data_IF_862860132090
#
_entry.id   IF_862860132090
#
_cell.length_a   1.000
_cell.length_b   1.000
_cell.length_c   1.000
_cell.angle_alpha   90.00
_cell.angle_beta   90.00
_cell.angle_gamma   90.00
#
_symmetry.space_group_name_H-M   'P 1'
#
loop_
_entity.id
_entity.type
_entity.pdbx_description
1 polymer ?
#
# COMPACT_ATOMS: atom_id res chain seq x y z
N UNK A 1 16.54 -15.73 25.09
CA UNK A 1 15.88 -15.58 23.72
C UNK A 1 15.90 -13.62 23.62
N UNK A 2 16.20 -13.34 23.14
CA UNK A 2 16.25 -11.63 22.91
C UNK A 2 15.29 -10.93 22.80
N UNK A 3 14.77 -10.07 23.48
CA UNK A 3 13.30 -9.18 22.86
C UNK A 3 13.86 -8.45 22.18
N UNK A 4 13.30 -8.26 20.87
CA UNK A 4 13.69 -6.68 20.12
C UNK A 4 13.18 -5.75 20.59
N UNK A 5 14.72 -5.03 20.84
CA UNK A 5 14.14 -3.20 21.33
C UNK A 5 13.27 -2.91 20.39
N UNK A 6 12.26 -2.19 20.67
CA UNK A 6 11.37 -1.35 19.93
C UNK A 6 11.90 -0.01 18.72
N UNK A 7 13.14 0.21 19.51
CA UNK A 7 14.24 0.80 17.94
C UNK A 7 14.45 -0.06 16.50
N UNK A 8 14.81 -1.45 17.16
CA UNK A 8 15.09 -2.35 15.85
C UNK A 8 13.64 -2.78 15.12
N UNK A 9 12.81 -2.45 16.22
CA UNK A 9 10.67 -3.10 15.51
C UNK A 9 10.41 -1.32 14.34
N UNK A 10 10.96 -0.64 14.80
CA UNK A 10 10.92 0.81 14.21
C UNK A 10 11.26 1.03 12.96
N UNK A 11 12.70 1.02 12.97
CA UNK A 11 13.19 0.83 11.57
C UNK A 11 12.77 -0.07 10.32
N UNK A 12 11.53 -1.27 10.52
CA UNK A 12 11.11 -2.18 9.48
C UNK A 12 9.93 -1.77 9.17
N UNK A 13 9.07 -1.20 9.80
CA UNK A 13 7.69 -0.81 9.53
C UNK A 13 7.16 0.48 9.61
N UNK A 14 6.30 0.59 8.49
CA UNK A 14 5.66 1.95 8.05
C UNK A 14 4.58 2.24 9.39
N UNK A 15 5.41 3.30 9.73
CA UNK A 15 4.87 4.03 11.24
C UNK A 15 3.74 4.87 10.56
N UNK A 16 2.59 5.03 11.09
CA UNK A 16 1.79 6.19 10.94
C UNK A 16 2.29 7.40 11.15
N UNK A 17 1.40 8.18 10.72
CA UNK A 17 2.39 9.86 11.05
C UNK A 17 1.90 10.58 12.67
N UNK A 18 0.47 10.10 13.09
CA UNK A 18 0.32 10.12 14.77
C UNK A 18 1.18 9.29 15.45
N UNK A 19 1.79 8.25 14.74
CA UNK A 19 2.27 7.49 15.92
C UNK A 19 3.78 7.61 15.74
N UNK A 20 4.20 8.32 14.86
CA UNK A 20 5.87 8.99 14.46
C UNK A 20 5.54 10.13 15.45
N UNK A 21 4.65 11.20 15.41
CA UNK A 21 4.30 12.30 16.48
C UNK A 21 4.39 12.03 17.87
N UNK A 22 4.14 10.68 18.18
CA UNK A 22 3.98 10.31 19.72
C UNK A 22 4.95 9.89 20.37
N UNK A 23 5.60 8.96 18.76
CA UNK A 23 7.34 8.69 19.22
C UNK A 23 7.88 9.82 19.54
N UNK A 24 8.57 10.62 18.39
CA UNK A 24 8.97 11.83 18.75
C UNK A 24 8.37 12.72 20.56
N UNK A 25 7.77 12.56 20.68
CA UNK A 25 7.26 13.67 21.57
C UNK A 25 7.58 12.43 22.89
N UNK A 26 7.61 10.95 22.83
CA UNK A 26 8.47 10.25 24.36
C UNK A 26 10.07 10.13 23.63
N UNK A 27 10.34 10.32 23.15
CA UNK A 27 11.64 10.70 22.35
C UNK A 27 12.36 12.28 23.63
N UNK A 28 11.68 13.27 23.64
CA UNK A 28 11.95 14.59 23.83
C UNK A 28 11.70 14.18 25.68
N UNK A 29 10.77 13.40 25.77
CA UNK A 29 10.20 13.06 27.44
C UNK A 29 11.67 12.18 28.26
N UNK A 30 12.20 11.57 27.18
CA UNK A 30 12.81 10.17 27.80
C UNK A 30 14.43 10.90 27.08
N UNK A 31 14.60 11.82 26.55
CA UNK A 31 16.47 12.17 26.68
C UNK A 31 17.20 10.91 25.89
N UNK A 32 16.47 10.64 24.72
CA UNK A 32 16.91 8.86 23.99
C UNK A 32 16.31 8.99 22.87
N UNK A 33 16.71 8.67 21.70
CA UNK A 33 16.41 8.44 19.93
C UNK A 33 16.18 6.93 20.30
N UNK A 34 14.56 7.05 19.99
CA UNK A 34 13.89 5.74 19.60
C UNK A 34 13.66 5.53 18.20
N UNK A 35 14.32 6.55 17.50
CA UNK A 35 14.04 6.73 15.90
C UNK A 35 15.20 6.69 15.70
N UNK A 36 15.88 6.40 14.82
CA UNK A 36 17.50 6.44 13.80
C UNK A 36 16.64 8.43 12.68
N UNK A 37 17.21 9.09 12.71
CA UNK A 37 17.41 10.47 11.84
C UNK A 37 16.52 10.39 10.91
N UNK A 38 17.14 8.68 10.05
CA UNK A 38 16.92 8.99 8.70
C UNK A 38 15.41 8.78 8.36
N UNK A 39 14.81 7.62 9.53
CA UNK A 39 13.29 7.69 9.18
C UNK A 39 12.44 8.74 9.44
N UNK A 40 13.08 10.07 8.99
CA UNK A 40 11.88 11.45 8.66
C UNK A 40 11.99 11.24 7.20
N UNK A 41 12.19 10.33 6.26
CA UNK A 41 12.84 9.91 4.98
C UNK A 41 11.38 9.04 4.61
N UNK A 42 10.04 9.48 4.48
CA UNK A 42 8.91 8.67 3.96
C UNK A 42 9.23 8.06 2.64
N UNK A 43 10.66 7.35 2.71
CA UNK A 43 11.62 7.15 1.25
C UNK A 43 11.98 5.57 1.50
N UNK A 44 11.47 5.01 1.71
CA UNK A 44 12.08 3.57 1.68
C UNK A 44 10.90 2.19 1.70
N UNK A 45 9.33 3.18 1.12
CA UNK A 45 8.19 2.62 0.53
C UNK A 45 8.37 2.91 -0.67
N UNK A 46 8.40 1.39 -1.68
CA UNK A 46 8.19 1.84 -3.12
C UNK A 46 6.98 2.94 -3.32
N UNK A 47 7.32 3.66 -4.62
CA UNK A 47 5.86 4.43 -4.82
C UNK A 47 5.37 4.31 -5.25
N UNK A 48 3.91 4.00 -4.61
CA UNK A 48 2.63 2.79 -5.67
C UNK A 48 2.72 2.99 -7.06
N UNK A 49 2.40 4.57 -7.31
CA UNK A 49 2.63 4.60 -9.08
C UNK A 49 3.57 3.66 -9.51
N UNK A 50 4.81 3.37 -9.28
CA UNK A 50 5.90 2.70 -10.03
C UNK A 50 5.78 1.22 -9.52
N UNK A 51 4.70 0.64 -8.47
CA UNK A 51 4.52 -0.76 -8.47
C UNK A 51 3.74 -0.77 -9.39
N UNK A 52 2.69 -0.29 -9.21
CA UNK A 52 1.28 -0.43 -9.72
C UNK A 52 1.22 0.05 -11.49
N UNK A 53 1.64 -0.56 -12.40
CA UNK A 53 1.67 -0.82 -13.63
C UNK A 53 0.94 -2.08 -14.33
N UNK A 54 0.86 -1.86 -15.75
CA UNK A 54 -0.26 -2.64 -16.25
C UNK A 54 0.58 -3.79 -16.28
N UNK A 55 0.26 -5.55 -16.07
CA UNK A 55 0.44 -6.50 -15.58
C UNK A 55 0.86 -6.98 -14.40
N UNK A 56 1.19 -5.63 -13.11
CA UNK A 56 1.33 -5.90 -12.05
C UNK A 56 0.87 -6.61 -11.32
N UNK A 57 1.37 -7.86 -10.95
CA UNK A 57 0.52 -9.22 -9.92
C UNK A 57 0.54 -8.55 -8.47
N UNK A 58 -1.03 -8.64 -8.34
CA UNK A 58 -1.73 -7.69 -7.03
C UNK A 58 -2.27 -8.87 -6.44
N UNK A 59 -1.87 -8.87 -4.76
CA UNK A 59 -2.90 -9.55 -4.01
C UNK A 59 -3.71 -9.03 -3.02
N UNK A 60 -4.65 -9.63 -2.35
CA UNK A 60 -5.46 -8.66 -1.67
C UNK A 60 -5.68 -9.50 -0.05
N UNK A 61 -5.41 -8.78 1.18
CA UNK A 61 -5.95 -9.38 2.29
C UNK A 61 -6.61 -8.47 3.27
N UNK A 62 -7.85 -9.26 4.25
CA UNK A 62 -8.33 -8.52 5.14
C UNK A 62 -9.52 -7.96 4.48
N UNK A 63 -10.42 -7.12 5.12
CA UNK A 63 -11.67 -6.43 4.43
C UNK A 63 -11.27 -4.79 4.29
N UNK A 64 -11.29 -4.46 2.87
CA UNK A 64 -10.71 -3.35 2.55
C UNK A 64 -11.80 -2.16 3.31
N UNK A 65 -11.66 -0.89 3.19
CA UNK A 65 -12.22 0.03 3.53
C UNK A 65 -12.20 1.22 2.67
N UNK A 66 -12.92 2.22 2.29
CA UNK A 66 -13.10 3.26 1.36
C UNK A 66 -12.98 4.29 2.68
N UNK A 67 -12.54 5.58 2.05
CA UNK A 67 -11.98 6.63 2.40
C UNK A 67 -13.02 7.39 4.04
N UNK A 68 -14.79 6.62 3.54
CA UNK A 68 -15.73 6.62 4.03
C UNK A 68 -15.46 5.73 5.41
N UNK A 69 -14.73 4.69 5.47
CA UNK A 69 -14.53 3.53 6.69
C UNK A 69 -15.93 2.89 6.32
N UNK A 70 -16.63 2.67 4.87
CA UNK A 70 -17.26 1.68 4.46
C UNK A 70 -16.44 0.31 3.46
N UNK A 71 -17.07 -0.77 4.13
CA UNK A 71 -16.69 -1.93 3.38
C UNK A 71 -16.75 -1.98 2.28
N UNK A 72 -15.18 -2.32 1.67
CA UNK A 72 -15.54 -2.30 0.13
C UNK A 72 -14.98 -3.60 0.07
N UNK A 73 -16.26 -4.57 -0.88
CA UNK A 73 -15.88 -5.97 -1.29
C UNK A 73 -15.09 -6.40 -2.29
N UNK A 74 -13.95 -7.52 -1.64
CA UNK A 74 -13.16 -8.39 -2.35
C UNK A 74 -13.53 -8.77 -3.67
N UNK A 75 -14.71 -8.62 -4.37
CA UNK A 75 -15.15 -8.26 -5.71
C UNK A 75 -14.99 -6.83 -6.51
N UNK A 76 -15.01 -6.32 -5.58
CA UNK A 76 -14.93 -4.78 -6.06
C UNK A 76 -13.43 -4.19 -6.43
N UNK A 77 -12.83 -4.95 -5.46
CA UNK A 77 -11.01 -4.63 -5.24
C UNK A 77 -10.48 -5.15 -6.42
N UNK A 78 -10.92 -6.57 -7.14
CA UNK A 78 -10.37 -7.32 -7.94
C UNK A 78 -11.16 -6.27 -9.14
N UNK A 79 -12.52 -6.36 -9.37
CA UNK A 79 -12.68 -5.15 -10.18
C UNK A 79 -11.77 -4.20 -10.49
N UNK A 80 -12.07 -3.10 -10.01
CA UNK A 80 -10.46 -2.20 -9.77
C UNK A 80 -9.53 -2.16 -10.43
N UNK A 81 -8.80 -3.07 -9.93
CA UNK A 81 -7.61 -3.67 -10.01
C UNK A 81 -7.52 -4.31 -11.45
N UNK A 82 -8.10 -5.30 -12.00
CA UNK A 82 -8.36 -5.71 -13.31
C UNK A 82 -8.66 -3.97 -14.59
N UNK A 83 -9.78 -3.31 -13.94
CA UNK A 83 -10.15 -2.23 -15.14
C UNK A 83 -8.72 -1.26 -14.77
N UNK A 84 -7.69 -1.42 -13.77
CA UNK A 84 -6.63 -0.68 -13.79
C UNK A 84 -5.34 -1.24 -14.73
N UNK A 85 -5.80 -2.45 -15.20
CA UNK A 85 -4.77 -3.32 -15.95
C UNK A 85 -4.13 -4.19 -15.32
N UNK A 86 -4.07 -4.27 -14.02
CA UNK A 86 -3.55 -5.33 -12.58
C UNK A 86 -4.12 -6.38 -13.29
N UNK A 87 -3.12 -8.02 -12.65
CA UNK A 87 -3.26 -8.79 -12.40
C UNK A 87 -3.53 -9.45 -10.99
N UNK A 88 -4.92 -9.72 -10.59
CA UNK A 88 -5.19 -9.85 -9.26
C UNK A 88 -4.47 -11.73 -9.01
N UNK A 89 -3.93 -12.01 -8.16
CA UNK A 89 -3.67 -13.58 -7.87
C UNK A 89 -3.86 -13.33 -6.26
N UNK A 90 -4.72 -14.82 -5.99
CA UNK A 90 -4.87 -15.28 -4.61
C UNK A 90 -4.14 -15.66 -3.23
N UNK A 91 -2.82 -15.61 -3.92
CA UNK A 91 -1.44 -16.34 -3.11
C UNK A 91 0.08 -15.35 -3.18
N UNK A 92 0.33 -14.67 -2.08
CA UNK A 92 1.48 -14.15 -1.97
C UNK A 92 2.88 -15.39 -2.36
N UNK A 93 3.27 -15.58 -3.60
CA UNK A 93 4.49 -15.82 -3.99
C UNK A 93 5.22 -15.50 -4.35
N UNK A 94 7.10 -15.92 -4.10
CA UNK A 94 8.03 -14.90 -4.68
C UNK A 94 8.10 -14.59 -6.01
N UNK A 95 7.98 -15.44 -7.00
CA UNK A 95 7.83 -15.09 -8.14
C UNK A 95 6.38 -14.79 -8.91
N UNK A 96 5.10 -15.02 -7.78
CA UNK A 96 4.02 -14.28 -8.59
C UNK A 96 3.01 -13.74 -8.59
N UNK A 97 3.64 -12.84 -7.25
CA UNK A 97 3.06 -11.48 -6.39
C UNK A 97 3.89 -10.42 -6.21
N UNK A 98 3.65 -9.69 -6.82
CA UNK A 98 4.55 -7.95 -6.97
C UNK A 98 4.32 -7.61 -5.67
N UNK A 99 2.85 -7.43 -5.58
CA UNK A 99 2.38 -6.20 -4.48
C UNK A 99 1.68 -6.84 -3.64
N UNK A 100 1.27 -6.35 -2.52
CA UNK A 100 0.01 -6.93 -1.34
C UNK A 100 -0.70 -5.97 -0.68
N UNK A 101 -1.20 -5.41 -1.05
CA UNK A 101 -2.80 -4.68 -0.55
C UNK A 101 -3.55 -5.17 1.08
N UNK A 102 -3.33 -4.45 1.92
CA UNK A 102 -3.91 -4.87 3.56
C UNK A 102 -5.19 -3.99 3.92
N UNK A 103 -6.13 -4.45 4.19
CA UNK A 103 -6.98 -3.88 5.30
C UNK A 103 -6.64 -2.49 6.17
N UNK A 104 -5.30 -2.99 7.05
CA UNK A 104 -4.96 -2.21 7.64
C UNK A 104 -3.23 -2.66 7.79
N UNK A 105 -2.68 -1.50 8.10
CA UNK A 105 -1.04 -1.29 7.67
C UNK A 105 -0.78 -1.38 9.18
N UNK A 106 0.18 -2.60 9.09
CA UNK A 106 0.16 -3.31 10.94
C UNK A 106 -0.27 -4.49 11.10
N UNK A 107 -0.90 -5.18 10.35
CA UNK A 107 -1.93 -6.56 10.54
C UNK A 107 -0.76 -7.71 10.29
N UNK A 108 -0.50 -8.49 11.11
CA UNK A 108 0.87 -9.32 11.53
C UNK A 108 -0.33 -10.31 11.36
N UNK A 109 -1.34 -10.66 9.51
CA UNK A 109 -1.48 -11.62 9.04
C UNK A 109 -0.48 -12.28 7.84
N UNK A 110 -0.83 -13.91 8.17
CA UNK A 110 0.21 -14.67 7.13
C UNK A 110 0.89 -14.30 5.88
N UNK A 111 -0.27 -13.54 5.23
CA UNK A 111 -0.17 -12.71 4.16
C UNK A 111 1.12 -11.76 4.47
N UNK A 112 0.90 -10.76 5.44
CA UNK A 112 1.38 -9.56 5.53
C UNK A 112 2.90 -10.02 5.60
N UNK A 113 2.71 -10.91 6.88
CA UNK A 113 4.44 -11.68 7.11
C UNK A 113 5.10 -12.20 5.96
N UNK A 114 4.41 -12.82 4.99
CA UNK A 114 5.24 -13.53 3.86
C UNK A 114 5.69 -12.68 2.91
N UNK A 115 4.81 -11.07 3.08
CA UNK A 115 5.29 -10.04 1.97
C UNK A 115 6.63 -9.14 2.86
N UNK A 116 6.17 -9.75 3.81
CA UNK A 116 7.65 -8.58 4.39
C UNK A 116 9.13 -9.90 4.19
N UNK A 117 9.19 -11.10 4.50
CA UNK A 117 9.80 -12.10 4.81
C UNK A 117 10.79 -12.27 2.56
N UNK A 118 9.26 -11.75 1.55
CA UNK A 118 10.07 -11.58 0.34
C UNK A 118 10.12 -10.45 0.38
N UNK A 119 10.69 -9.56 0.72
CA UNK A 119 10.80 -8.00 0.20
C UNK A 119 9.50 -7.49 -0.50
N UNK A 120 8.71 -7.60 -0.45
CA UNK A 120 7.43 -7.01 -1.60
C UNK A 120 7.12 -6.14 -0.68
N UNK A 121 6.69 -5.16 -1.86
CA UNK A 121 5.91 -3.28 -1.23
C UNK A 121 4.45 -4.25 -0.52
N UNK A 122 4.15 -3.70 0.25
CA UNK A 122 3.02 -3.51 1.18
C UNK A 122 2.00 -2.22 1.27
N UNK A 123 1.11 -1.93 0.78
CA UNK A 123 0.15 -1.14 0.83
C UNK A 123 -1.22 -1.09 1.23
N UNK A 124 -1.88 -0.17 2.01
CA UNK A 124 -2.92 0.19 2.36
C UNK A 124 -4.25 -0.43 1.36
N UNK A 125 -5.24 -0.79 1.89
CA UNK A 125 -6.76 -0.45 0.48
C UNK A 125 -6.84 1.09 0.76
N UNK A 126 -6.87 1.73 1.28
CA UNK A 126 -7.12 3.18 1.09
C UNK A 126 -5.75 3.98 0.13
N UNK A 127 -4.60 3.54 0.42
CA UNK A 127 -3.21 3.71 -0.67
C UNK A 127 -4.13 3.41 -1.94
N UNK A 128 -4.13 1.96 -2.38
CA UNK A 128 -4.48 1.70 -3.47
C UNK A 128 -5.99 2.04 -3.97
N UNK A 129 -6.55 2.71 -3.11
CA UNK A 129 -8.23 3.09 -3.98
C UNK A 129 -7.71 4.69 -3.91
N UNK A 130 -6.94 5.56 -3.34
CA UNK A 130 -6.77 6.57 -3.94
C UNK A 130 -6.03 6.74 -4.91
N UNK A 131 -4.50 5.41 -5.31
CA UNK A 131 -4.21 5.59 -6.61
C UNK A 131 -5.30 5.17 -8.26
N UNK A 132 -6.02 4.17 -7.54
CA UNK A 132 -7.28 4.16 -8.49
C UNK A 132 -7.97 4.94 -9.05
N UNK A 133 -8.08 5.45 -8.21
CA UNK A 133 -9.38 6.95 -8.66
C UNK A 133 -8.69 8.21 -9.37
N UNK A 134 -7.17 8.33 -8.63
CA UNK A 134 -5.99 9.24 -9.54
C UNK A 134 -6.04 8.87 -11.22
N UNK A 135 -5.91 7.80 -11.42
CA UNK A 135 -5.68 7.25 -12.44
C UNK A 135 -6.83 7.27 -13.48
N UNK A 136 -8.21 7.03 -12.76
CA UNK A 136 -9.77 7.63 -13.20
C UNK A 136 -9.20 8.49 -14.08
N UNK A 137 -9.32 9.71 -13.65
CA UNK A 137 -9.63 11.26 -13.99
C UNK A 137 -8.51 11.22 -15.54
N UNK A 138 -7.33 10.50 -15.72
CA UNK A 138 -6.71 10.96 -16.55
C UNK A 138 -7.32 9.69 -18.01
N UNK A 139 -8.00 10.28 -18.21
CA UNK A 139 -9.06 10.31 -19.63
C UNK A 139 -10.04 10.94 -20.23
N UNK A 140 -10.51 12.36 -20.56
CA UNK A 140 -11.04 12.57 -21.78
C UNK A 140 -10.90 11.29 -22.73
N UNK A 141 -12.35 10.71 -23.14
CA UNK A 141 -12.98 10.17 -24.24
C UNK A 141 -12.29 11.22 -25.38
N UNK A 142 -11.16 10.89 -25.88
CA UNK A 142 -10.97 11.26 -27.47
C UNK A 142 -11.97 10.74 -28.36
N UNK A 143 -12.97 11.45 -28.32
CA UNK A 143 -14.36 11.60 -29.28
C UNK A 143 -13.37 12.07 -30.83
N UNK A 144 -13.53 11.37 -31.57
CA UNK A 144 -13.38 11.24 -33.37
C UNK A 144 -14.22 10.62 -33.99
N UNK A 145 -15.51 11.39 -34.03
CA UNK A 145 -15.83 11.60 -35.43
C UNK A 145 -17.03 12.06 -34.93
N UNK A 146 -17.58 12.99 -35.93
CA UNK A 146 -17.87 13.58 -36.81
C UNK A 146 -17.23 14.31 -38.22
N UNK A 147 -17.84 13.74 -39.27
CA UNK A 147 -17.50 15.09 -40.56
C UNK A 147 -16.80 14.14 -41.53
N UNK A 148 -17.16 13.53 -42.64
CA UNK A 148 -16.36 13.27 -43.95
C UNK A 148 -17.94 13.80 -44.72
N UNK A 149 -17.98 14.41 -45.27
CA UNK A 149 -19.29 14.59 -46.74
C UNK A 149 -18.95 15.84 -46.84
N UNK A 150 -19.56 16.28 -47.97
CA UNK A 150 -19.92 15.63 -49.27
C UNK A 150 -18.97 14.79 -50.21
#
# INVERSE_FOLDING_TARGET
MSTPTLRAAAGRVRLPADVLTRLRAAEQLLGAPILDEDLDSSDSAADITSVLVPGARICFTGTALDDAGREVPREEMLRIAEAAGLAPVKTVTKTRCEVLVTAEVGTQSGKARKAHELGKPVFSAEEFLAWAGSGSRAKPASERAPGGAP
#
